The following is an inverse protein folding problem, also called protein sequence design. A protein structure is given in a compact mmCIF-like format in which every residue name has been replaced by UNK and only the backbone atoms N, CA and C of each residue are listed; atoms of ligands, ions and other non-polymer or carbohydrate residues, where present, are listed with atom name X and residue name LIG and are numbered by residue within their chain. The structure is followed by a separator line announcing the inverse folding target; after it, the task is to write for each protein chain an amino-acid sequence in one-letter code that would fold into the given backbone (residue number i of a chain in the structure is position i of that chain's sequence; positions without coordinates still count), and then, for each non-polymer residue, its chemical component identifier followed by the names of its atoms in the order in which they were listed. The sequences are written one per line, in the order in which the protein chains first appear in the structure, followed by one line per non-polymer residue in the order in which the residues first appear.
data_IF_034135847726
#
_entry.id   IF_034135847726
#
_cell.length_a   1.000
_cell.length_b   1.000
_cell.length_c   1.000
_cell.angle_alpha   90.00
_cell.angle_beta   90.00
_cell.angle_gamma   90.00
#
_symmetry.space_group_name_H-M   'P 1'
#
loop_
_entity.id
_entity.type
_entity.pdbx_description
1 polymer ?
#
# COMPACT_ATOMS: atom_id res chain seq x y z
N UNK A 1 27.52 -49.72 54.88
CA UNK A 1 26.61 -50.24 54.12
C UNK A 1 26.02 -49.24 53.26
N UNK A 2 26.82 -48.90 51.36
CA UNK A 2 25.61 -49.37 51.02
C UNK A 2 24.56 -49.98 50.82
N UNK A 3 23.89 -49.15 50.67
CA UNK A 3 22.96 -49.35 49.25
C UNK A 3 22.16 -47.58 49.12
N UNK A 4 21.70 -47.20 47.80
CA UNK A 4 21.20 -45.71 47.65
C UNK A 4 22.16 -44.86 46.92
N UNK A 5 23.08 -44.75 46.39
CA UNK A 5 23.35 -43.74 45.41
C UNK A 5 23.77 -44.55 43.88
N UNK A 6 22.74 -44.59 43.87
CA UNK A 6 22.72 -44.40 42.01
C UNK A 6 21.20 -44.88 41.41
N UNK A 7 20.64 -44.29 41.12
CA UNK A 7 19.25 -44.57 39.66
C UNK A 7 17.53 -44.25 40.55
N UNK A 8 17.22 -43.23 40.73
CA UNK A 8 16.16 -42.47 39.87
C UNK A 8 15.84 -40.96 40.09
N UNK A 9 16.80 -40.14 39.63
CA UNK A 9 16.74 -38.73 38.81
C UNK A 9 15.61 -38.73 37.95
N UNK A 10 14.44 -38.13 38.61
CA UNK A 10 13.71 -37.72 37.40
C UNK A 10 12.41 -37.86 38.28
N UNK A 11 11.29 -37.04 38.91
CA UNK A 11 11.75 -35.44 38.87
C UNK A 11 10.51 -34.93 39.96
N UNK A 12 11.18 -33.91 40.67
CA UNK A 12 10.48 -32.83 41.65
C UNK A 12 11.34 -31.75 41.24
N UNK A 13 10.48 -30.41 41.24
CA UNK A 13 10.42 -29.17 40.80
C UNK A 13 11.36 -28.06 42.05
N UNK A 14 11.87 -27.00 41.98
CA UNK A 14 12.07 -26.14 42.46
C UNK A 14 13.46 -26.63 43.42
N UNK A 15 14.64 -26.06 43.17
CA UNK A 15 15.73 -25.55 44.20
C UNK A 15 17.04 -25.43 43.31
N UNK A 16 17.28 -24.27 42.39
CA UNK A 16 18.33 -23.84 42.25
C UNK A 16 18.26 -22.53 42.19
N UNK A 17 18.16 -21.69 42.33
CA UNK A 17 18.53 -20.08 42.96
C UNK A 17 19.36 -19.38 43.22
N UNK A 18 20.68 -19.54 42.89
CA UNK A 18 21.67 -18.90 42.87
C UNK A 18 22.63 -18.88 42.02
N UNK A 19 23.36 -17.80 41.17
CA UNK A 19 24.89 -17.56 41.02
C UNK A 19 25.00 -17.23 39.71
N UNK A 20 24.25 -17.08 38.92
CA UNK A 20 24.87 -16.22 37.78
C UNK A 20 23.51 -15.55 37.10
N UNK A 21 23.65 -13.95 37.21
CA UNK A 21 24.74 -13.25 36.58
C UNK A 21 24.96 -11.81 37.38
N UNK A 22 25.26 -11.63 37.92
CA UNK A 22 25.27 -10.30 38.59
C UNK A 22 26.68 -9.64 37.31
N UNK A 23 25.84 -9.17 36.15
CA UNK A 23 26.96 -7.74 35.10
C UNK A 23 26.31 -7.37 34.39
N UNK A 24 25.35 -6.78 34.90
CA UNK A 24 24.00 -6.03 34.14
C UNK A 24 23.76 -4.71 34.18
N UNK A 25 25.25 -4.26 34.23
CA UNK A 25 25.02 -2.51 34.51
C UNK A 25 27.25 -2.52 34.74
N UNK A 26 26.96 -1.43 33.30
CA UNK A 26 28.11 -0.84 32.67
C UNK A 26 28.83 -1.67 31.60
N UNK A 27 27.87 -1.41 30.23
CA UNK A 27 28.97 -1.57 29.05
C UNK A 27 27.36 -1.34 28.02
N UNK A 28 26.78 -0.85 27.89
CA UNK A 28 26.07 0.04 26.60
C UNK A 28 26.02 1.37 26.76
N UNK A 29 27.38 2.39 27.05
CA UNK A 29 27.68 3.51 26.56
C UNK A 29 28.48 3.36 25.66
N UNK A 30 28.37 3.82 23.97
CA UNK A 30 29.76 3.57 23.35
C UNK A 30 29.37 2.32 22.19
N UNK A 31 28.05 2.36 21.57
CA UNK A 31 27.59 1.90 20.24
C UNK A 31 26.43 2.57 19.50
N UNK A 32 27.72 3.16 18.96
CA UNK A 32 26.87 4.27 17.94
C UNK A 32 25.56 5.31 18.45
N UNK A 33 26.43 7.08 18.12
CA UNK A 33 26.30 7.19 17.14
C UNK A 33 26.28 7.07 15.50
N UNK A 34 24.93 6.21 15.67
CA UNK A 34 24.19 6.06 14.57
C UNK A 34 24.43 7.13 13.79
N UNK A 35 25.14 8.26 12.70
CA UNK A 35 25.03 8.78 11.85
C UNK A 35 23.10 8.55 11.37
N UNK A 36 22.45 9.62 12.57
CA UNK A 36 20.91 9.46 11.75
C UNK A 36 21.47 9.83 10.06
N UNK A 37 21.48 8.61 9.56
CA UNK A 37 21.58 9.01 7.57
C UNK A 37 19.96 9.42 7.63
N UNK A 38 20.73 10.84 6.73
CA UNK A 38 19.52 11.79 6.53
C UNK A 38 18.07 10.81 5.76
N UNK A 39 17.14 11.12 6.14
CA UNK A 39 15.99 10.45 5.90
C UNK A 39 14.90 11.90 4.97
N UNK A 40 15.96 12.24 3.95
CA UNK A 40 16.13 13.04 3.12
C UNK A 40 14.59 12.22 1.70
N UNK A 41 13.47 12.80 1.57
CA UNK A 41 12.54 12.13 0.94
C UNK A 41 12.99 11.94 -0.24
N UNK A 42 13.48 10.52 -1.18
CA UNK A 42 13.82 10.27 -2.95
C UNK A 42 13.39 11.70 -3.81
N UNK A 43 14.18 12.22 -4.08
CA UNK A 43 13.70 13.34 -4.82
C UNK A 43 15.04 13.16 -6.02
N UNK A 44 14.52 13.58 -7.58
CA UNK A 44 14.89 13.37 -8.60
C UNK A 44 15.54 14.39 -8.29
N UNK A 45 15.06 15.64 -8.25
CA UNK A 45 15.61 17.34 -8.44
C UNK A 45 15.20 17.56 -7.43
N UNK A 46 15.31 18.47 -5.77
CA UNK A 46 15.11 19.56 -5.16
C UNK A 46 13.99 20.53 -5.71
N UNK A 47 14.25 21.03 -6.57
CA UNK A 47 14.28 22.50 -7.32
C UNK A 47 13.79 21.71 -9.02
N UNK A 48 13.37 21.72 -9.47
CA UNK A 48 13.51 21.68 -11.33
C UNK A 48 13.12 22.56 -12.35
N UNK A 49 12.42 23.34 -11.97
CA UNK A 49 11.86 24.20 -12.05
C UNK A 49 12.78 25.66 -12.13
N UNK A 50 12.65 26.98 -12.24
CA UNK A 50 13.60 27.98 -12.32
C UNK A 50 12.72 29.29 -12.31
N UNK A 51 10.97 29.46 -12.88
CA UNK A 51 10.30 29.79 -12.39
C UNK A 51 8.63 29.43 -11.62
N UNK A 52 7.87 30.36 -11.85
CA UNK A 52 6.50 30.17 -10.69
C UNK A 52 5.39 31.05 -11.76
N UNK A 53 4.57 30.51 -12.14
CA UNK A 53 3.67 29.58 -12.02
C UNK A 53 4.10 28.95 -13.14
N UNK A 54 3.97 27.61 -12.94
CA UNK A 54 4.53 26.07 -13.62
C UNK A 54 3.29 26.35 -15.13
N UNK A 55 3.58 26.26 -16.26
CA UNK A 55 2.89 26.31 -17.00
C UNK A 55 2.38 24.82 -17.89
N UNK A 56 0.63 24.17 -17.62
CA UNK A 56 0.69 23.26 -17.98
C UNK A 56 -0.86 23.24 -19.52
N UNK A 57 -0.63 22.15 -20.21
CA UNK A 57 -1.18 22.41 -21.17
C UNK A 57 -1.31 20.26 -21.30
N UNK A 58 -3.01 20.19 -21.27
CA UNK A 58 -4.13 19.24 -21.30
C UNK A 58 -4.35 19.13 -22.49
N UNK A 59 -4.32 17.87 -22.98
CA UNK A 59 -4.55 17.67 -24.21
C UNK A 59 -6.33 17.27 -23.89
N UNK A 60 -6.81 18.06 -24.88
CA UNK A 60 -8.84 17.97 -24.55
C UNK A 60 -8.80 17.44 -26.49
N UNK A 61 -8.03 17.58 -26.98
CA UNK A 61 -8.26 17.65 -28.67
C UNK A 61 -7.49 16.43 -29.38
N UNK A 62 -6.61 16.17 -29.17
CA UNK A 62 -6.46 14.37 -29.33
C UNK A 62 -6.00 13.59 -28.42
N UNK A 63 -7.48 13.34 -28.32
CA UNK A 63 -8.13 11.70 -26.78
C UNK A 63 -8.03 10.27 -27.80
N UNK A 64 -8.10 9.60 -27.05
CA UNK A 64 -7.91 7.80 -27.47
C UNK A 64 -9.27 7.99 -27.40
N UNK A 65 -10.36 6.85 -28.29
CA UNK A 65 -11.34 6.24 -28.33
C UNK A 65 -11.58 6.44 -26.88
N UNK A 66 -11.70 5.68 -26.14
CA UNK A 66 -11.86 5.69 -24.39
C UNK A 66 -11.78 6.68 -23.71
N UNK A 67 -11.30 7.91 -23.81
CA UNK A 67 -11.31 8.92 -23.21
C UNK A 67 -11.90 9.41 -22.82
N UNK A 68 -12.41 9.58 -21.20
CA UNK A 68 -13.20 10.33 -20.53
C UNK A 68 -12.93 12.13 -20.45
N UNK A 69 -13.71 12.76 -20.74
CA UNK A 69 -13.88 14.30 -20.74
C UNK A 69 -13.66 14.90 -18.98
N UNK A 70 -14.47 13.53 -18.29
CA UNK A 70 -13.55 14.30 -16.74
C UNK A 70 -12.60 14.03 -16.36
N UNK A 71 -11.69 13.31 -17.05
CA UNK A 71 -10.05 13.51 -16.69
C UNK A 71 -9.51 14.55 -16.98
N UNK A 72 -9.69 15.54 -17.48
CA UNK A 72 -9.28 17.08 -17.23
C UNK A 72 -9.59 17.37 -15.74
N UNK A 73 -11.09 17.25 -15.46
CA UNK A 73 -11.19 18.08 -14.09
C UNK A 73 -10.29 17.04 -12.59
N UNK A 74 -9.87 15.52 -12.98
CA UNK A 74 -8.86 15.00 -12.23
C UNK A 74 -7.73 15.22 -12.16
N UNK A 75 -6.91 15.88 -13.26
CA UNK A 75 -6.21 16.91 -13.44
C UNK A 75 -5.64 17.59 -12.55
N UNK A 76 -7.00 18.34 -12.63
CA UNK A 76 -6.65 19.91 -12.24
C UNK A 76 -6.95 19.40 -10.79
N UNK A 77 -7.62 18.80 -9.99
CA UNK A 77 -7.25 18.32 -9.04
C UNK A 77 -6.50 18.10 -8.33
N UNK A 78 -5.39 17.01 -9.33
CA UNK A 78 -4.07 16.69 -8.76
C UNK A 78 -3.22 17.87 -8.77
N UNK A 79 -3.81 19.04 -9.35
CA UNK A 79 -2.86 20.53 -9.54
C UNK A 79 -2.52 20.88 -8.13
N UNK A 80 -4.11 20.96 -8.01
CA UNK A 80 -4.29 21.79 -6.36
C UNK A 80 -3.93 20.58 -5.31
N UNK A 81 -4.27 19.46 -5.53
CA UNK A 81 -3.35 18.90 -4.28
C UNK A 81 -1.81 19.09 -4.11
N UNK A 82 -0.84 19.74 -4.82
CA UNK A 82 0.32 19.90 -5.06
C UNK A 82 0.43 21.42 -4.84
N UNK A 83 -0.42 21.86 -4.91
CA UNK A 83 -0.23 24.07 -4.57
C UNK A 83 -0.75 24.10 -3.32
N UNK A 84 -1.61 22.89 -2.88
CA UNK A 84 -1.89 22.76 -1.08
C UNK A 84 -0.70 21.83 -0.39
N UNK A 85 0.43 21.64 -0.50
CA UNK A 85 1.63 21.03 0.25
C UNK A 85 1.66 19.64 -0.47
N UNK A 86 0.84 18.69 -1.13
CA UNK A 86 0.88 17.64 -1.55
C UNK A 86 1.50 16.58 -0.28
N UNK A 87 1.72 15.92 -0.57
CA UNK A 87 2.53 14.84 0.63
C UNK A 87 3.39 15.33 1.17
N UNK A 88 3.89 17.00 1.38
CA UNK A 88 4.49 17.57 2.19
C UNK A 88 6.38 17.08 2.11
N UNK A 89 6.46 16.87 0.97
CA UNK A 89 7.93 16.55 0.84
C UNK A 89 8.53 17.43 -0.71
N UNK A 90 7.76 18.07 -1.09
CA UNK A 90 8.28 19.22 -1.88
C UNK A 90 9.55 20.04 -1.36
N UNK A 91 10.40 20.61 -1.40
CA UNK A 91 11.42 21.70 -1.28
C UNK A 91 10.93 23.15 -1.75
N UNK A 92 9.52 23.87 -2.29
CA UNK A 92 9.00 24.77 -2.57
C UNK A 92 7.56 24.42 -2.58
N UNK A 93 7.03 25.43 -2.78
CA UNK A 93 5.13 25.94 -2.78
C UNK A 93 4.77 26.01 -4.19
N UNK A 94 4.71 24.84 -5.14
CA UNK A 94 4.26 25.05 -6.32
C UNK A 94 3.36 25.78 -6.82
N UNK A 95 2.67 26.08 -7.83
CA UNK A 95 2.10 27.41 -8.64
C UNK A 95 1.48 26.43 -10.22
N UNK A 96 0.69 26.43 -10.69
CA UNK A 96 0.02 25.96 -12.08
C UNK A 96 -0.46 26.73 -12.38
N UNK A 97 -0.34 26.98 -14.11
CA UNK A 97 -1.05 27.92 -14.65
C UNK A 97 -1.62 27.25 -16.00
N UNK A 98 -2.70 26.82 -16.12
CA UNK A 98 -3.55 26.35 -17.40
C UNK A 98 -3.07 26.93 -18.78
N UNK A 99 -2.54 26.97 -19.89
CA UNK A 99 -2.36 27.34 -21.08
C UNK A 99 -3.33 26.37 -22.13
N UNK A 100 -3.61 27.26 -23.22
CA UNK A 100 -4.62 26.39 -24.25
C UNK A 100 -3.73 26.07 -25.43
N UNK A 101 -2.27 25.76 -25.31
CA UNK A 101 -1.25 25.57 -26.06
C UNK A 101 0.07 24.63 -25.93
N UNK A 102 0.27 23.51 -26.39
CA UNK A 102 1.42 22.59 -25.93
C UNK A 102 2.88 23.87 -26.05
N UNK A 103 3.00 24.21 -26.95
CA UNK A 103 4.08 25.38 -27.43
C UNK A 103 4.25 26.49 -26.24
N UNK A 104 3.11 26.48 -25.50
CA UNK A 104 3.36 27.36 -24.16
C UNK A 104 3.36 26.52 -22.92
N UNK A 105 3.26 25.54 -23.11
CA UNK A 105 3.53 24.44 -21.67
C UNK A 105 4.91 24.41 -21.28
N UNK A 106 5.01 24.23 -20.32
CA UNK A 106 6.29 23.63 -19.16
C UNK A 106 5.83 21.78 -18.85
N UNK A 107 4.57 21.99 -18.90
CA UNK A 107 3.94 20.36 -18.50
C UNK A 107 3.03 20.16 -19.94
N UNK A 108 3.07 19.04 -20.01
CA UNK A 108 2.60 18.73 -21.17
C UNK A 108 2.01 17.22 -20.98
N UNK A 109 0.38 17.59 -21.16
CA UNK A 109 -0.41 15.96 -20.69
C UNK A 109 -1.01 15.25 -21.82
N UNK A 110 -0.47 14.24 -22.07
CA UNK A 110 -1.39 13.15 -23.20
C UNK A 110 -1.92 12.29 -22.99
N UNK A 111 -2.60 11.37 -23.77
CA UNK A 111 -3.85 10.35 -22.72
C UNK A 111 -3.04 9.19 -24.02
N UNK A 112 -3.30 8.00 -23.70
CA UNK A 112 -3.18 6.65 -24.32
C UNK A 112 -4.05 5.64 -24.10
N UNK A 113 -4.26 4.89 -25.10
CA UNK A 113 -5.34 3.41 -24.92
C UNK A 113 -4.30 2.49 -24.24
N UNK A 114 -2.84 2.66 -24.48
CA UNK A 114 -2.20 1.63 -24.08
C UNK A 114 -0.60 1.95 -24.37
N UNK A 115 -0.38 2.06 -23.21
CA UNK A 115 1.52 2.90 -22.55
C UNK A 115 2.78 1.74 -23.78
N UNK A 116 2.01 0.28 -23.90
CA UNK A 116 3.12 -0.70 -24.40
C UNK A 116 3.17 -0.71 -25.57
N UNK A 117 2.29 -0.36 -26.20
CA UNK A 117 1.60 -0.02 -27.70
C UNK A 117 1.50 1.28 -28.07
N UNK A 118 1.68 2.05 -27.27
CA UNK A 118 1.74 3.74 -28.02
C UNK A 118 2.92 4.44 -27.38
N UNK A 119 3.47 3.68 -26.47
CA UNK A 119 4.79 4.48 -26.01
C UNK A 119 5.85 3.55 -26.07
N UNK A 120 6.13 2.12 -25.96
CA UNK A 120 6.86 1.74 -26.41
C UNK A 120 7.17 1.24 -24.30
N UNK A 121 6.65 1.28 -23.46
CA UNK A 121 6.93 1.03 -21.89
C UNK A 121 6.85 -0.30 -21.71
N UNK A 122 7.55 -0.85 -20.56
CA UNK A 122 7.39 -1.98 -20.07
C UNK A 122 6.24 -2.19 -19.48
N UNK A 123 5.63 -3.65 -19.18
CA UNK A 123 4.61 -3.90 -18.91
C UNK A 123 3.99 -3.47 -17.46
N UNK A 124 3.00 -3.27 -16.99
CA UNK A 124 2.46 -2.77 -15.98
C UNK A 124 2.57 -1.23 -14.98
N UNK A 125 2.83 -0.07 -16.51
CA UNK A 125 3.23 0.89 -15.65
C UNK A 125 1.54 1.80 -16.16
N UNK A 126 0.81 2.92 -15.51
CA UNK A 126 -0.40 3.17 -16.15
C UNK A 126 0.08 4.54 -16.38
N UNK A 127 1.29 5.16 -16.03
CA UNK A 127 1.44 6.89 -16.56
C UNK A 127 3.07 6.85 -16.72
N UNK A 128 3.48 7.63 -16.74
CA UNK A 128 4.96 8.18 -16.87
C UNK A 128 5.03 9.65 -16.88
N UNK A 129 6.10 10.58 -16.02
CA UNK A 129 6.68 11.55 -16.46
C UNK A 129 7.87 11.43 -17.40
N UNK A 130 8.09 11.97 -18.48
CA UNK A 130 9.37 12.39 -19.31
C UNK A 130 10.08 13.69 -18.57
N UNK A 131 11.03 13.78 -18.03
CA UNK A 131 11.58 15.52 -17.95
C UNK A 131 12.15 15.66 -19.07
N UNK A 132 12.47 17.02 -19.58
CA UNK A 132 13.56 17.40 -20.68
C UNK A 132 14.22 18.03 -19.99
N UNK A 133 15.73 18.13 -19.78
CA UNK A 133 16.39 18.80 -18.41
C UNK A 133 17.37 19.25 -19.31
N UNK A 134 17.77 20.66 -18.85
CA UNK A 134 19.19 21.20 -19.76
C UNK A 134 19.87 21.87 -18.10
N UNK A 135 21.13 21.84 -17.87
CA UNK A 135 21.99 21.92 -16.73
C UNK A 135 21.10 21.86 -15.07
N UNK A 136 20.80 20.54 -15.19
CA UNK A 136 19.82 20.25 -14.09
C UNK A 136 18.18 20.54 -13.60
N UNK A 137 17.88 21.67 -14.58
CA UNK A 137 16.68 22.20 -14.32
C UNK A 137 15.95 21.71 -15.89
N UNK A 138 14.25 21.48 -15.34
CA UNK A 138 13.32 20.85 -16.28
C UNK A 138 12.78 22.23 -16.82
N UNK A 139 13.21 21.82 -18.45
CA UNK A 139 12.44 22.29 -19.34
C UNK A 139 11.68 22.23 -20.12
N UNK A 140 11.06 21.06 -20.17
CA UNK A 140 9.47 20.38 -20.17
C UNK A 140 9.51 19.30 -19.85
N UNK A 141 8.19 19.20 -19.31
CA UNK A 141 7.93 17.74 -18.55
C UNK A 141 6.70 16.88 -19.84
N UNK A 142 6.95 16.23 -20.54
CA UNK A 142 5.83 14.97 -20.96
C UNK A 142 5.38 13.73 -19.70
N UNK A 143 3.89 14.42 -19.52
CA UNK A 143 3.02 13.14 -18.98
C UNK A 143 2.23 12.42 -19.59
N UNK A 144 2.42 11.24 -19.93
CA UNK A 144 1.70 10.49 -20.61
C UNK A 144 0.61 9.56 -19.54
N UNK A 145 -0.88 9.63 -19.44
CA UNK A 145 -1.81 9.00 -18.63
C UNK A 145 -2.58 7.83 -19.65
N UNK A 146 -2.48 6.61 -19.12
CA UNK A 146 -3.61 5.31 -19.84
C UNK A 146 -4.80 5.87 -19.44
N UNK A 147 -5.70 5.52 -20.24
CA UNK A 147 -7.05 5.51 -20.34
C UNK A 147 -7.70 4.71 -19.58
N UNK A 148 -7.28 3.15 -19.99
CA UNK A 148 -8.13 1.77 -19.59
C UNK A 148 -7.17 0.78 -19.45
N UNK A 149 -7.20 -0.50 -19.39
CA UNK A 149 -6.51 -1.60 -19.55
C UNK A 149 -7.42 -2.78 -20.13
N UNK A 150 -6.90 -3.76 -20.40
CA UNK A 150 -7.42 -4.58 -20.48
C UNK A 150 -7.46 -6.00 -19.04
N UNK A 151 -8.67 -6.28 -18.65
CA UNK A 151 -8.88 -7.00 -17.39
C UNK A 151 -9.37 -8.63 -17.76
N UNK A 152 -8.54 -9.29 -18.28
CA UNK A 152 -8.42 -10.59 -19.04
C UNK A 152 -8.90 -10.38 -20.20
N UNK A 153 -10.39 -10.49 -20.79
CA UNK A 153 -10.71 -10.12 -22.38
C UNK A 153 -11.19 -9.30 -23.00
N UNK A 154 -11.91 -8.23 -21.46
CA UNK A 154 -12.13 -6.97 -21.68
C UNK A 154 -11.53 -5.76 -21.58
N UNK A 155 -11.86 -4.82 -22.26
CA UNK A 155 -11.25 -3.23 -22.08
C UNK A 155 -11.58 -2.60 -21.09
N UNK A 156 -11.08 -1.90 -20.01
CA UNK A 156 -11.86 -1.32 -19.17
C UNK A 156 -11.07 0.06 -18.83
N UNK A 157 -12.51 0.99 -18.77
CA UNK A 157 -11.63 2.39 -18.89
C UNK A 157 -11.30 2.73 -16.87
N UNK A 158 -10.43 3.79 -16.82
CA UNK A 158 -9.85 3.99 -15.20
C UNK A 158 -11.21 4.89 -14.86
N UNK A 159 -11.42 4.59 -13.88
CA UNK A 159 -12.57 5.92 -12.96
C UNK A 159 -11.82 7.09 -12.55
N UNK A 160 -12.26 8.44 -12.82
CA UNK A 160 -12.20 9.19 -12.24
C UNK A 160 -11.14 9.27 -10.82
N UNK A 161 -11.40 8.44 -9.88
CA UNK A 161 -10.62 8.07 -8.89
C UNK A 161 -9.13 7.98 -9.08
N UNK A 162 -8.99 6.64 -9.99
CA UNK A 162 -7.71 6.30 -10.36
C UNK A 162 -6.90 7.19 -10.97
N UNK A 163 -7.95 8.34 -12.00
CA UNK A 163 -7.38 9.16 -12.94
C UNK A 163 -6.43 9.87 -11.97
N UNK A 164 -7.24 10.53 -10.94
CA UNK A 164 -6.85 11.46 -9.69
C UNK A 164 -5.54 11.20 -9.18
N UNK A 165 -5.48 9.91 -8.92
CA UNK A 165 -4.51 9.58 -7.92
C UNK A 165 -3.55 9.49 -8.97
N UNK A 166 -3.32 8.65 -9.86
CA UNK A 166 -1.98 8.81 -11.12
C UNK A 166 -1.86 9.87 -11.72
N UNK A 167 -2.96 10.98 -11.96
CA UNK A 167 -2.34 12.06 -12.07
C UNK A 167 -1.55 12.73 -11.45
N UNK A 168 -1.85 12.59 -10.05
CA UNK A 168 -1.00 13.22 -8.32
C UNK A 168 0.66 12.40 -8.75
N UNK A 169 0.30 11.37 -9.09
CA UNK A 169 1.76 10.75 -8.57
C UNK A 169 2.58 11.05 -10.09
N UNK A 170 1.88 11.30 -11.05
CA UNK A 170 3.12 11.90 -12.31
C UNK A 170 3.57 13.22 -12.09
N UNK A 171 2.30 13.89 -11.73
CA UNK A 171 2.73 14.91 -11.54
C UNK A 171 3.44 15.47 -10.18
N UNK A 172 3.66 14.89 -9.15
CA UNK A 172 4.88 14.16 -8.41
C UNK A 172 6.23 14.25 -8.71
N UNK A 173 6.27 13.31 -10.34
CA UNK A 173 7.71 13.69 -10.86
C UNK A 173 7.98 14.41 -11.40
N UNK A 174 6.55 15.45 -12.19
CA UNK A 174 7.04 16.75 -13.04
C UNK A 174 7.76 17.57 -11.75
N UNK A 175 7.53 17.37 -10.68
CA UNK A 175 7.88 18.70 -9.69
C UNK A 175 9.40 18.00 -9.00
N UNK A 176 9.81 16.79 -9.41
CA UNK A 176 11.30 16.54 -8.71
C UNK A 176 11.20 15.66 -7.50
N UNK A 177 10.31 14.74 -7.39
CA UNK A 177 9.87 14.04 -6.17
C UNK A 177 10.11 12.47 -7.08
N UNK A 178 10.82 11.58 -6.58
CA UNK A 178 11.24 9.88 -6.90
C UNK A 178 10.28 9.24 -6.05
N UNK A 179 10.15 8.05 -6.41
CA UNK A 179 9.43 6.62 -5.78
C UNK A 179 9.72 6.94 -4.06
N UNK A 180 8.71 6.99 -3.52
CA UNK A 180 8.60 6.75 -1.84
C UNK A 180 8.53 5.09 -1.99
N UNK A 181 9.10 4.74 -0.58
CA UNK A 181 9.46 3.28 -0.21
C UNK A 181 8.38 3.06 0.70
N UNK A 182 7.30 3.77 1.16
CA UNK A 182 6.35 3.98 2.21
C UNK A 182 4.92 4.01 1.26
N UNK A 183 4.52 2.87 1.52
CA UNK A 183 3.25 2.15 0.88
C UNK A 183 1.93 3.08 0.94
N UNK A 184 1.80 4.38 2.00
CA UNK A 184 0.58 5.11 1.99
C UNK A 184 0.95 6.08 1.11
N UNK A 185 2.38 6.69 1.08
CA UNK A 185 2.80 7.59 0.31
C UNK A 185 2.07 7.69 -1.23
N UNK A 186 1.63 8.60 -1.85
CA UNK A 186 1.21 9.03 -3.19
C UNK A 186 2.32 8.57 -4.41
N UNK A 187 3.51 8.87 -3.72
CA UNK A 187 4.63 8.57 -4.62
C UNK A 187 4.90 7.02 -4.49
N UNK A 188 4.86 6.42 -3.85
CA UNK A 188 4.42 4.77 -3.90
C UNK A 188 4.70 4.40 -5.04
N UNK A 189 5.27 3.40 -5.94
CA UNK A 189 5.53 2.92 -7.29
C UNK A 189 4.57 1.32 -7.07
N UNK A 190 3.50 1.96 -6.93
CA UNK A 190 2.36 0.54 -7.09
C UNK A 190 2.25 0.17 -8.46
N UNK A 191 2.98 -1.05 -8.66
CA UNK A 191 3.16 -2.03 -10.02
C UNK A 191 2.15 -2.13 -10.77
N UNK A 192 0.92 -2.21 -9.91
CA UNK A 192 -0.45 -2.28 -9.88
C UNK A 192 -1.47 -1.18 -10.10
N UNK A 193 -0.93 -0.38 -10.47
CA UNK A 193 -1.75 1.03 -10.81
C UNK A 193 -3.21 0.32 -12.06
N UNK A 194 -2.85 -0.75 -12.78
CA UNK A 194 -3.52 -1.37 -13.48
C UNK A 194 -4.73 -2.34 -12.44
N UNK A 195 -4.51 -2.51 -11.67
CA UNK A 195 -5.66 -3.22 -11.02
C UNK A 195 -6.25 -1.94 -9.91
N UNK A 196 -7.57 -2.02 -10.63
CA UNK A 196 -8.41 -1.23 -9.98
C UNK A 196 -8.06 -0.45 -8.21
N UNK A 197 -7.53 0.65 -8.20
CA UNK A 197 -7.18 1.39 -6.73
C UNK A 197 -9.00 2.00 -6.41
N UNK A 198 -9.76 0.80 -5.83
CA UNK A 198 -10.57 0.95 -5.18
C UNK A 198 -10.21 1.03 -3.56
N UNK A 199 -9.24 1.95 -2.96
CA UNK A 199 -8.77 1.80 -1.98
C UNK A 199 -9.95 2.32 -0.94
N UNK A 200 -10.94 3.52 -1.65
CA UNK A 200 -11.88 4.27 -0.42
C UNK A 200 -12.92 2.79 0.13
N UNK A 201 -13.13 2.01 -0.92
CA UNK A 201 -13.84 0.90 -0.75
C UNK A 201 -13.39 0.01 0.41
N UNK A 202 -12.36 -0.61 -0.42
CA UNK A 202 -11.22 -1.51 1.06
C UNK A 202 -11.65 -0.87 2.41
N UNK A 203 -10.83 0.85 2.50
CA UNK A 203 -11.52 1.13 3.83
C UNK A 203 -12.89 1.09 4.30
N UNK A 204 -13.57 1.80 3.39
CA UNK A 204 -14.83 1.73 3.94
C UNK A 204 -15.56 0.60 3.83
N UNK A 205 -15.34 -0.83 3.27
CA UNK A 205 -15.96 -1.81 3.64
C UNK A 205 -14.83 -2.38 4.97
N UNK A 206 -14.02 -2.44 5.35
CA UNK A 206 -13.43 -2.96 5.65
C UNK A 206 -13.99 -3.07 7.47
N UNK A 207 -14.72 -1.95 8.05
CA UNK A 207 -15.43 -2.39 9.33
C UNK A 207 -17.02 -3.33 9.27
N UNK A 208 -17.48 -3.65 8.06
CA UNK A 208 -18.40 -4.53 7.77
C UNK A 208 -17.50 -6.18 7.37
N UNK A 209 -15.97 -6.21 6.99
CA UNK A 209 -15.22 -7.26 6.76
C UNK A 209 -15.71 -7.86 8.22
N UNK A 210 -14.68 -6.61 8.78
CA UNK A 210 -14.56 -7.59 10.19
C UNK A 210 -15.60 -7.74 11.08
N UNK A 211 -17.19 -7.45 10.77
CA UNK A 211 -18.04 -7.50 11.73
C UNK A 211 -18.06 -9.22 11.22
N UNK A 212 -18.53 -9.33 10.04
CA UNK A 212 -18.50 -10.46 9.39
C UNK A 212 -17.52 -11.76 10.10
N UNK A 213 -16.52 -11.52 9.50
CA UNK A 213 -15.31 -12.31 10.47
C UNK A 213 -15.86 -13.08 11.87
N UNK A 214 -16.22 -11.56 13.05
CA UNK A 214 -16.57 -11.77 14.05
C UNK A 214 -17.38 -12.72 14.35
N UNK A 215 -18.98 -12.39 13.40
CA UNK A 215 -19.82 -12.80 13.42
C UNK A 215 -19.97 -14.66 13.17
N UNK A 216 -19.03 -14.96 12.11
CA UNK A 216 -18.68 -16.24 11.76
C UNK A 216 -18.14 -16.88 12.61
N UNK A 217 -17.05 -16.40 12.98
CA UNK A 217 -16.46 -16.73 14.28
C UNK A 217 -17.14 -17.46 15.95
N UNK A 218 -18.13 -16.42 15.78
CA UNK A 218 -19.24 -16.66 16.98
C UNK A 218 -20.09 -17.75 16.77
N UNK A 219 -20.74 -17.71 15.24
CA UNK A 219 -21.11 -18.94 15.43
C UNK A 219 -20.79 -20.36 14.74
N UNK A 220 -19.35 -20.12 14.73
CA UNK A 220 -18.70 -21.47 14.72
C UNK A 220 -18.41 -22.14 16.09
N UNK A 221 -18.28 -20.81 17.41
CA UNK A 221 -18.26 -21.65 18.38
C UNK A 221 -19.26 -21.64 19.59
N UNK A 222 -20.33 -21.11 18.86
CA UNK A 222 -21.47 -22.22 19.34
C UNK A 222 -22.06 -22.99 19.28
N UNK A 223 -21.64 -23.58 17.28
CA UNK A 223 -22.42 -24.67 16.78
C UNK A 223 -20.85 -25.66 17.84
N UNK A 224 -20.27 -25.59 18.02
CA UNK A 224 -18.80 -26.34 18.43
C UNK A 224 -19.47 -26.57 19.86
N UNK A 225 -19.60 -25.43 20.82
CA UNK A 225 -19.96 -25.75 22.25
C UNK A 225 -21.28 -26.48 21.88
N UNK A 226 -22.25 -26.65 21.32
CA UNK A 226 -23.57 -26.98 20.79
C UNK A 226 -23.09 -28.82 20.86
N UNK A 227 -22.44 -29.11 19.49
CA UNK A 227 -21.76 -30.14 19.16
C UNK A 227 -21.16 -30.68 20.50
N UNK A 228 -20.32 -30.72 21.87
CA UNK A 228 -19.75 -30.76 22.69
C UNK A 228 -20.82 -31.57 24.03
N UNK A 229 -21.67 -30.34 24.12
CA UNK A 229 -22.59 -30.36 25.02
C UNK A 229 -23.49 -31.58 24.63
N UNK A 230 -24.13 -32.14 23.04
CA UNK A 230 -24.63 -33.02 22.85
C UNK A 230 -23.98 -34.34 22.83
N UNK A 231 -22.49 -34.45 22.61
CA UNK A 231 -21.52 -35.81 23.03
C UNK A 231 -21.65 -36.11 24.34
N UNK A 232 -21.65 -35.17 25.35
CA UNK A 232 -21.52 -35.29 26.83
C UNK A 232 -23.10 -36.35 27.19
N UNK A 233 -24.11 -35.51 26.38
CA UNK A 233 -25.58 -36.25 27.00
C UNK A 233 -25.51 -37.52 26.07
N UNK A 234 -24.96 -37.74 24.96
CA UNK A 234 -24.64 -38.71 24.22
C UNK A 234 -24.33 -40.30 25.12
N UNK A 235 -23.14 -39.41 25.48
CA UNK A 235 -22.16 -40.80 26.29
C UNK A 235 -22.84 -41.08 27.59
N UNK A 236 -23.74 -40.06 28.31
CA UNK A 236 -24.00 -40.79 29.46
C UNK A 236 -25.49 -41.38 29.67
N UNK A 237 -26.08 -41.12 28.28
CA UNK A 237 -27.30 -42.28 27.69
C UNK A 237 -26.68 -43.32 27.27
N UNK A 238 -25.17 -43.70 26.59
CA UNK A 238 -25.45 -44.57 26.74
C UNK A 238 -24.17 -45.20 27.31
N UNK A 239 -23.81 -44.96 28.32
CA UNK A 239 -23.27 -45.47 29.46
C UNK A 239 -24.26 -46.13 30.54
N UNK A 240 -25.98 -44.82 30.45
CA UNK A 240 -26.89 -45.84 31.30
C UNK A 240 -27.53 -47.04 30.75
N UNK A 241 -27.43 -47.29 29.41
CA UNK A 241 -28.36 -48.03 28.88
C UNK A 241 -27.35 -49.08 28.23
N UNK A 242 -25.99 -49.16 28.15
CA UNK A 242 -25.56 -50.18 27.81
C UNK A 242 -24.48 -50.56 28.96
N UNK A 243 -23.84 -49.94 29.73
CA UNK A 243 -23.06 -50.15 30.70
C UNK A 243 -24.09 -50.80 32.14
N UNK A 244 -25.27 -50.92 31.81
CA UNK A 244 -25.75 -51.98 32.57
C UNK A 244 -26.32 -52.87 32.22
N UNK A 245 -25.41 -53.41 30.68
CA UNK A 245 -25.66 -54.68 30.62
C UNK A 245 -24.70 -55.89 30.85
N UNK A 246 -23.55 -55.27 31.63
CA UNK A 246 -22.42 -56.24 31.98
C UNK A 246 -21.96 -56.90 33.56
N UNK A 247 -23.34 -56.67 34.24
CA UNK A 247 -23.68 -56.85 35.39
C UNK A 247 -24.92 -57.70 35.80
N UNK A 248 -25.26 -59.51 35.07
CA UNK A 248 -26.63 -60.20 35.12
C UNK A 248 -25.58 -61.22 34.84
N UNK A 249 -24.67 -62.21 35.49
CA UNK A 249 -24.33 -63.45 35.35
C UNK A 249 -26.27 -64.02 36.35
#
# INVERSE_FOLDING_TARGET
MYVDMMLMIQTCPAFIGSLFVVCFFTSVAVHGVYAMEDNAYPALTTIPWDHSPITVYIDNVNVPEHYSPTYKEQVEYAMAYWEKGGNGHLAYEPEFRLVDSESEADIYIVWVENLEKDAGVENGVAGFARPYEVNGKYMRVNIVLEVGNYEGHAWKQYGDANMRELAKHELGHALGLGHSTDRRDIMYPTYDQKDNIDPLLVERTRPFIYAAVIVSAITVSLSVISWLRYRGKRRSIEDKFLGGKHGRS
#
